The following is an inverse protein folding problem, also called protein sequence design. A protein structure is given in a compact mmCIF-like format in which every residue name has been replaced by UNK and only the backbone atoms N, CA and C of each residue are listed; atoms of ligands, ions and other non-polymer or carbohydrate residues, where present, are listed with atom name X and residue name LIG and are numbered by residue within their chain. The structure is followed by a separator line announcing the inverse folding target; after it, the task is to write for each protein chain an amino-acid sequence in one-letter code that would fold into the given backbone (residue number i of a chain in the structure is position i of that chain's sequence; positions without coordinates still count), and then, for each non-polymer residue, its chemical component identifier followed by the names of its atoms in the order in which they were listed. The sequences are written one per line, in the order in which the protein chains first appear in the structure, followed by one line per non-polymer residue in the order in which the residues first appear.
data_IF_358095004522
#
_entry.id   IF_358095004522
#
_cell.length_a   1.000
_cell.length_b   1.000
_cell.length_c   1.000
_cell.angle_alpha   90.00
_cell.angle_beta   90.00
_cell.angle_gamma   90.00
#
_symmetry.space_group_name_H-M   'P 1'
#
loop_
_entity.id
_entity.type
_entity.pdbx_description
1 polymer ?
#
# COMPACT_ATOMS: atom_id res chain seq x y z
N UNK A 1 39.76 13.36 52.95
CA UNK A 1 39.02 12.39 52.31
C UNK A 1 38.48 13.41 50.65
N UNK A 2 38.73 14.91 51.25
CA UNK A 2 38.21 15.88 49.87
C UNK A 2 39.47 15.32 49.08
N UNK A 3 40.39 14.95 48.96
CA UNK A 3 41.72 15.26 48.00
C UNK A 3 41.42 14.26 47.17
N UNK A 4 40.73 13.05 47.26
CA UNK A 4 40.87 11.50 46.60
C UNK A 4 39.57 11.92 45.50
N UNK A 5 38.18 12.61 45.99
CA UNK A 5 37.35 12.62 45.45
C UNK A 5 37.45 13.55 44.12
N UNK A 6 38.13 14.65 44.52
CA UNK A 6 38.27 15.74 43.31
C UNK A 6 39.45 15.58 42.20
N UNK A 7 40.39 14.15 42.58
CA UNK A 7 41.30 13.66 41.74
C UNK A 7 39.97 12.72 41.05
N UNK A 8 39.47 11.76 41.45
CA UNK A 8 38.38 11.03 41.09
C UNK A 8 37.25 11.50 39.97
N UNK A 9 36.94 12.66 40.32
CA UNK A 9 36.35 13.52 39.25
C UNK A 9 36.74 14.25 38.28
N UNK A 10 38.34 14.39 38.56
CA UNK A 10 39.04 14.84 37.43
C UNK A 10 39.56 14.00 36.75
N UNK A 11 39.58 12.85 37.33
CA UNK A 11 39.99 11.66 36.29
C UNK A 11 38.60 11.03 35.10
N UNK A 12 37.49 11.38 35.58
CA UNK A 12 36.33 11.33 35.00
C UNK A 12 36.48 12.22 33.80
N UNK A 13 36.51 12.88 34.33
CA UNK A 13 36.21 14.64 33.37
C UNK A 13 36.60 15.41 33.60
N UNK A 14 37.66 16.01 32.60
CA UNK A 14 38.48 17.47 32.87
C UNK A 14 38.03 18.22 31.99
N UNK A 15 37.41 19.18 32.31
CA UNK A 15 36.52 20.50 32.27
C UNK A 15 37.41 21.44 31.85
N UNK A 16 38.62 20.78 31.71
CA UNK A 16 39.99 22.13 30.54
C UNK A 16 39.98 21.47 29.32
N UNK A 17 40.56 20.06 29.87
CA UNK A 17 40.72 19.83 27.83
C UNK A 17 39.79 19.36 27.24
N UNK A 18 38.02 19.43 27.60
CA UNK A 18 36.68 18.88 27.22
C UNK A 18 37.16 17.04 26.96
N UNK A 19 38.37 16.60 27.91
CA UNK A 19 38.21 14.84 27.90
C UNK A 19 37.29 14.23 28.71
N UNK A 20 36.97 13.22 28.10
CA UNK A 20 36.13 12.43 29.05
C UNK A 20 36.46 11.00 29.34
N UNK A 21 37.34 10.89 30.36
CA UNK A 21 38.09 9.09 30.52
C UNK A 21 39.74 9.19 29.65
N UNK A 22 40.00 10.52 29.68
CA UNK A 22 41.28 10.52 29.13
C UNK A 22 41.06 10.91 27.25
N UNK A 23 39.85 10.97 26.71
CA UNK A 23 39.84 10.79 25.10
C UNK A 23 38.87 12.39 25.17
N UNK A 24 38.95 12.76 24.00
CA UNK A 24 38.51 13.79 22.96
C UNK A 24 36.95 13.13 23.02
N UNK A 25 35.59 13.72 22.94
CA UNK A 25 34.40 13.28 22.36
C UNK A 25 34.17 12.82 21.29
N UNK A 26 35.37 13.67 20.41
CA UNK A 26 35.51 13.32 19.01
C UNK A 26 35.99 12.41 18.48
N UNK A 27 36.90 11.50 19.67
CA UNK A 27 37.49 10.26 19.18
C UNK A 27 36.60 9.42 19.66
N UNK A 28 35.51 9.53 20.72
CA UNK A 28 34.78 8.74 21.25
C UNK A 28 33.89 8.38 20.47
N UNK A 29 33.06 9.60 19.23
CA UNK A 29 32.16 9.27 18.34
C UNK A 29 32.60 8.60 17.46
N UNK A 30 34.10 8.41 16.97
CA UNK A 30 34.70 7.98 15.53
C UNK A 30 34.88 6.11 16.07
N UNK A 31 35.06 6.06 17.46
CA UNK A 31 35.42 4.84 17.99
C UNK A 31 33.75 4.11 18.15
N UNK A 32 32.84 4.65 18.40
CA UNK A 32 31.01 4.52 18.01
C UNK A 32 30.44 4.31 16.41
N UNK A 33 31.00 5.31 16.12
CA UNK A 33 30.39 4.82 14.59
C UNK A 33 31.60 3.52 14.03
N UNK A 34 32.66 3.38 14.54
CA UNK A 34 32.92 2.35 13.73
C UNK A 34 32.81 1.14 14.08
N UNK A 35 32.50 0.88 15.55
CA UNK A 35 31.62 -0.42 16.15
C UNK A 35 30.04 -0.21 15.30
N UNK A 36 29.49 0.52 15.40
CA UNK A 36 28.25 0.43 14.83
C UNK A 36 28.57 0.10 12.78
N UNK A 37 29.23 0.42 12.07
CA UNK A 37 29.22 0.25 11.11
C UNK A 37 29.88 -0.86 10.82
N UNK A 38 30.64 -1.66 11.85
CA UNK A 38 31.12 -2.93 11.72
C UNK A 38 30.49 -4.17 11.63
N UNK A 39 29.77 -3.93 12.84
CA UNK A 39 28.61 -4.80 13.35
C UNK A 39 27.15 -4.38 11.95
N UNK A 40 27.12 -3.30 11.36
CA UNK A 40 26.02 -3.12 10.43
C UNK A 40 26.91 -4.14 9.29
N UNK A 41 27.67 -4.21 8.78
CA UNK A 41 28.35 -4.35 7.80
C UNK A 41 28.06 -6.02 7.93
N UNK A 42 28.71 -6.68 9.33
CA UNK A 42 28.37 -7.86 9.41
C UNK A 42 26.98 -8.64 9.22
N UNK A 43 26.38 -7.47 9.79
CA UNK A 43 24.76 -7.97 9.75
C UNK A 43 24.26 -7.99 7.93
N UNK A 44 24.24 -7.35 7.52
CA UNK A 44 24.28 -6.76 5.98
C UNK A 44 25.08 -7.68 5.52
N UNK A 45 25.74 -8.31 5.46
CA UNK A 45 26.09 -9.69 4.64
C UNK A 45 25.98 -11.25 5.53
N UNK A 46 25.25 -11.24 6.59
CA UNK A 46 24.57 -12.39 7.22
C UNK A 46 23.32 -12.60 6.98
N UNK A 47 22.68 -11.53 6.40
CA UNK A 47 21.38 -11.13 5.49
C UNK A 47 21.24 -11.88 4.15
N UNK A 48 19.81 -12.83 4.40
CA UNK A 48 19.62 -13.49 2.92
C UNK A 48 19.23 -11.88 2.22
N UNK A 49 20.08 -12.20 0.66
CA UNK A 49 19.57 -11.03 -0.55
C UNK A 49 18.52 -11.50 -0.91
N UNK A 50 18.33 -12.31 -1.06
CA UNK A 50 17.31 -12.83 -2.03
C UNK A 50 15.92 -13.37 -1.23
N UNK A 51 15.66 -13.36 -0.27
CA UNK A 51 14.20 -13.59 0.40
C UNK A 51 14.26 -12.74 1.74
N UNK A 52 13.41 -11.97 2.05
CA UNK A 52 13.43 -11.60 3.48
C UNK A 52 13.44 -12.82 4.68
N UNK A 53 14.16 -12.74 5.63
CA UNK A 53 14.16 -14.06 6.93
C UNK A 53 12.53 -13.79 7.44
N UNK A 54 11.92 -12.88 7.65
CA UNK A 54 10.30 -12.57 8.10
C UNK A 54 10.04 -12.17 7.48
N UNK A 55 8.22 -12.86 6.87
CA UNK A 55 7.09 -12.77 6.23
C UNK A 55 6.07 -12.36 6.98
N UNK A 56 4.96 -11.63 6.60
CA UNK A 56 3.82 -11.95 7.30
C UNK A 56 3.16 -13.12 7.10
N UNK A 57 2.54 -13.90 7.25
CA UNK A 57 1.40 -15.19 6.95
C UNK A 57 0.15 -14.61 5.98
N UNK A 58 -0.09 -13.50 6.28
CA UNK A 58 -1.08 -13.08 5.10
C UNK A 58 -0.98 -11.54 4.59
N UNK A 59 -1.50 -11.68 3.40
CA UNK A 59 -1.62 -9.99 2.45
C UNK A 59 -2.40 -9.43 3.06
N UNK A 60 -2.11 -8.06 3.28
CA UNK A 60 -3.16 -6.95 3.08
C UNK A 60 -3.47 -6.83 1.65
N UNK A 61 -4.81 -6.01 1.74
CA UNK A 61 -5.42 -5.37 0.58
C UNK A 61 -5.35 -3.76 0.30
N UNK A 62 -4.56 -3.51 -0.92
CA UNK A 62 -3.93 -2.24 -0.88
C UNK A 62 -5.49 -1.72 -1.76
N UNK A 63 -6.35 -0.96 -1.74
CA UNK A 63 -7.17 -0.43 -2.48
C UNK A 63 -6.59 1.06 -3.36
N UNK A 64 -7.04 1.49 -4.64
CA UNK A 64 -6.76 2.73 -5.60
C UNK A 64 -8.16 3.23 -5.67
N UNK A 65 -8.31 4.75 -5.93
CA UNK A 65 -7.47 5.47 -5.81
C UNK A 65 -7.13 5.93 -4.03
N UNK A 66 -6.65 6.77 -3.71
CA UNK A 66 -6.56 7.24 -2.31
C UNK A 66 -5.38 8.71 -2.51
N UNK A 67 -6.29 9.52 -2.28
CA UNK A 67 -6.38 11.29 -1.71
C UNK A 67 -6.00 11.56 -0.73
N UNK A 68 -6.48 11.17 0.19
CA UNK A 68 -6.42 10.96 1.51
C UNK A 68 -6.03 9.79 2.62
N UNK A 69 -4.85 9.66 2.96
CA UNK A 69 -4.51 8.07 3.13
C UNK A 69 -4.88 8.16 4.82
N UNK A 70 -5.26 9.18 5.67
CA UNK A 70 -6.39 8.77 6.64
C UNK A 70 -7.54 8.76 6.90
N UNK A 71 -8.26 9.34 5.92
CA UNK A 71 -9.95 9.24 5.66
C UNK A 71 -10.12 8.07 4.94
N UNK A 72 -9.24 7.54 4.13
CA UNK A 72 -10.08 6.39 3.33
C UNK A 72 -11.13 6.63 2.71
N UNK A 73 -11.61 7.84 2.35
CA UNK A 73 -12.91 8.78 1.86
C UNK A 73 -12.68 9.31 0.20
N UNK A 74 -13.76 8.42 -0.58
CA UNK A 74 -13.67 8.91 -2.05
C UNK A 74 -15.04 9.34 -2.31
N UNK A 75 -14.95 11.35 -1.94
CA UNK A 75 -15.82 12.14 -2.31
C UNK A 75 -15.85 12.75 -3.81
N UNK A 76 -17.21 11.98 -4.28
CA UNK A 76 -17.51 12.22 -6.01
C UNK A 76 -18.28 13.87 -5.78
N UNK A 77 -18.27 15.07 -6.44
CA UNK A 77 -19.11 16.19 -6.91
C UNK A 77 -19.55 15.72 -7.78
N UNK A 78 -20.73 15.52 -8.37
CA UNK A 78 -21.21 14.90 -9.54
C UNK A 78 -22.11 16.63 -9.93
N UNK A 79 -21.74 17.88 -9.31
CA UNK A 79 -21.90 18.89 -9.82
C UNK A 79 -21.22 20.01 -9.88
N UNK A 80 -19.42 19.82 -9.26
CA UNK A 80 -18.62 20.17 -9.90
C UNK A 80 -18.40 19.88 -11.15
N UNK A 81 -18.26 20.81 -12.08
CA UNK A 81 -17.95 21.35 -13.49
C UNK A 81 -17.48 20.02 -13.87
N UNK A 82 -17.56 19.03 -15.33
CA UNK A 82 -17.56 17.81 -15.89
C UNK A 82 -15.56 18.33 -16.49
N UNK A 83 -15.40 19.56 -16.55
CA UNK A 83 -14.35 19.78 -17.33
C UNK A 83 -13.09 19.72 -16.53
N UNK A 84 -12.95 19.47 -15.22
CA UNK A 84 -11.82 19.44 -14.11
C UNK A 84 -11.43 18.01 -14.44
N UNK A 85 -10.78 17.06 -14.41
CA UNK A 85 -10.20 15.90 -14.55
C UNK A 85 -10.15 15.90 -13.17
N UNK A 86 -11.24 14.83 -12.53
CA UNK A 86 -11.43 14.36 -11.10
C UNK A 86 -10.01 13.51 -10.93
N UNK A 87 -9.37 14.36 -9.77
CA UNK A 87 -8.49 13.98 -8.94
C UNK A 87 -8.16 12.74 -8.61
N UNK A 88 -9.21 11.64 -8.33
CA UNK A 88 -9.04 10.25 -8.22
C UNK A 88 -8.88 10.05 -9.65
N UNK A 89 -8.96 10.13 -11.01
CA UNK A 89 -8.82 9.60 -12.34
C UNK A 89 -7.36 10.15 -12.48
N UNK A 90 -7.05 11.02 -12.10
CA UNK A 90 -5.46 11.40 -12.24
C UNK A 90 -4.30 10.72 -11.45
N UNK A 91 -5.18 10.53 -10.22
CA UNK A 91 -3.92 9.55 -9.36
C UNK A 91 -4.25 8.04 -9.97
N UNK A 92 -5.29 7.83 -10.55
CA UNK A 92 -4.86 6.43 -11.13
C UNK A 92 -4.19 6.22 -12.64
N UNK A 93 -4.36 7.33 -13.23
CA UNK A 93 -3.82 7.75 -14.68
C UNK A 93 -2.10 7.39 -13.84
N UNK A 94 -1.74 8.69 -12.80
CA UNK A 94 -0.49 8.60 -12.69
C UNK A 94 -0.04 7.25 -11.89
N UNK A 95 -0.72 6.46 -11.08
CA UNK A 95 -0.42 5.15 -10.64
C UNK A 95 -0.07 4.31 -11.67
N UNK A 96 -0.77 3.87 -13.10
CA UNK A 96 -1.13 3.00 -14.17
C UNK A 96 -0.10 3.50 -14.74
N UNK A 97 0.98 4.65 -14.78
CA UNK A 97 2.03 4.99 -16.40
C UNK A 97 2.61 3.75 -15.90
N UNK A 98 3.37 3.65 -14.70
CA UNK A 98 4.43 2.41 -14.22
C UNK A 98 3.81 1.05 -14.73
N UNK A 99 2.76 0.95 -15.12
CA UNK A 99 2.07 -0.66 -15.05
C UNK A 99 2.17 -0.39 -16.76
N UNK A 100 1.51 0.17 -17.52
CA UNK A 100 1.53 0.10 -19.06
C UNK A 100 2.97 1.00 -19.70
N UNK A 101 3.70 1.27 -18.99
CA UNK A 101 5.62 1.34 -19.02
C UNK A 101 5.59 0.17 -20.01
N UNK A 102 6.18 0.18 -21.54
CA UNK A 102 5.69 -0.81 -22.00
C UNK A 102 7.66 -1.44 -22.23
N UNK A 103 7.62 -2.55 -21.74
CA UNK A 103 9.17 -3.49 -21.75
C UNK A 103 9.08 -3.99 -23.18
N UNK A 104 9.69 -3.27 -24.03
CA UNK A 104 9.66 -3.21 -25.77
C UNK A 104 10.59 -4.88 -25.78
N UNK A 105 11.03 -5.08 -25.33
CA UNK A 105 12.03 -6.45 -25.42
C UNK A 105 11.89 -7.60 -24.23
N UNK A 106 11.30 -7.39 -23.38
CA UNK A 106 11.46 -8.66 -22.34
C UNK A 106 10.75 -10.24 -23.03
N UNK A 107 11.43 -11.50 -23.05
CA UNK A 107 11.33 -12.51 -23.41
C UNK A 107 9.93 -12.74 -22.10
N UNK A 108 8.60 -12.87 -23.21
CA UNK A 108 7.36 -12.90 -22.36
C UNK A 108 6.86 -14.18 -21.34
N UNK A 109 7.94 -15.53 -21.98
CA UNK A 109 7.72 -16.41 -21.11
C UNK A 109 8.17 -16.66 -19.49
N UNK A 110 9.21 -16.13 -19.31
CA UNK A 110 9.80 -15.92 -18.04
C UNK A 110 9.14 -15.25 -17.01
N UNK A 111 8.49 -13.96 -17.82
CA UNK A 111 7.84 -13.04 -16.48
C UNK A 111 5.81 -13.12 -16.93
N UNK A 112 5.87 -13.76 -15.67
CA UNK A 112 4.11 -13.92 -15.85
C UNK A 112 3.69 -12.22 -15.56
N UNK A 113 3.15 -12.09 -16.59
CA UNK A 113 2.47 -10.89 -17.04
C UNK A 113 1.35 -10.65 -16.91
N UNK A 114 0.19 -10.80 -15.47
CA UNK A 114 -0.75 -10.44 -15.64
C UNK A 114 -1.51 -9.45 -16.67
N UNK A 115 -2.42 -10.30 -17.96
CA UNK A 115 -2.96 -10.02 -18.32
C UNK A 115 -4.50 -9.68 -17.93
N UNK A 116 -5.39 -8.97 -17.91
CA UNK A 116 -6.88 -8.51 -17.22
C UNK A 116 -7.54 -9.07 -17.94
N UNK A 117 -8.39 -10.04 -17.52
CA UNK A 117 -9.93 -10.87 -17.92
C UNK A 117 -10.71 -9.53 -18.21
N UNK A 118 -11.10 -8.67 -18.83
CA UNK A 118 -12.00 -7.54 -19.60
C UNK A 118 -12.71 -6.82 -18.20
N UNK A 119 -11.79 -5.73 -18.20
CA UNK A 119 -12.23 -4.62 -17.34
C UNK A 119 -12.99 -3.61 -17.00
N UNK A 120 -14.14 -4.24 -18.40
CA UNK A 120 -15.52 -3.38 -18.45
C UNK A 120 -15.24 -2.45 -18.82
N UNK A 121 -15.90 -1.37 -18.19
CA UNK A 121 -16.00 0.05 -18.23
C UNK A 121 -14.68 0.78 -17.07
N UNK A 122 -14.20 -0.09 -17.03
CA UNK A 122 -12.61 0.41 -15.49
C UNK A 122 -11.36 1.16 -16.50
N UNK A 123 -11.85 1.33 -17.51
CA UNK A 123 -10.77 1.67 -18.72
C UNK A 123 -9.90 3.48 -18.32
N UNK A 124 -9.35 3.62 -18.73
CA UNK A 124 -8.45 4.96 -19.21
C UNK A 124 -9.30 6.09 -19.99
N UNK A 125 -10.13 5.21 -21.18
CA UNK A 125 -10.69 5.66 -22.20
C UNK A 125 -12.00 6.69 -21.29
N UNK A 126 -12.61 5.89 -20.27
CA UNK A 126 -14.07 6.25 -19.79
C UNK A 126 -13.70 6.63 -18.34
N UNK A 127 -12.82 7.29 -17.95
CA UNK A 127 -12.17 7.81 -17.30
C UNK A 127 -12.46 6.94 -15.89
N UNK A 128 -12.32 5.59 -16.07
CA UNK A 128 -12.45 4.94 -14.60
C UNK A 128 -13.81 4.79 -14.12
N UNK A 129 -14.78 4.92 -15.14
CA UNK A 129 -16.47 5.56 -14.56
C UNK A 129 -16.80 6.72 -13.87
N UNK A 130 -15.67 7.28 -13.29
CA UNK A 130 -16.04 8.29 -12.60
C UNK A 130 -17.13 9.20 -12.94
N UNK A 131 -16.45 9.96 -14.34
CA UNK A 131 -17.14 11.02 -15.14
C UNK A 131 -19.21 10.22 -15.09
N UNK A 132 -19.25 9.24 -15.29
CA UNK A 132 -20.43 8.64 -15.34
C UNK A 132 -21.20 8.60 -13.83
N UNK A 133 -20.58 9.18 -12.71
CA UNK A 133 -20.96 8.39 -11.00
C UNK A 133 -21.03 7.17 -11.01
N UNK A 134 -19.88 5.90 -11.99
CA UNK A 134 -20.15 4.80 -11.53
C UNK A 134 -18.78 4.44 -11.30
N UNK A 135 -18.31 4.88 -9.74
CA UNK A 135 -16.75 4.68 -9.63
C UNK A 135 -16.03 3.38 -9.57
N UNK A 136 -14.81 3.24 -10.16
CA UNK A 136 -14.47 1.88 -10.20
C UNK A 136 -12.88 1.98 -9.63
N UNK A 137 -12.96 1.22 -8.78
CA UNK A 137 -11.87 1.02 -7.06
C UNK A 137 -11.34 0.20 -7.70
N UNK A 138 -9.81 -0.03 -7.85
CA UNK A 138 -8.71 -0.61 -8.40
C UNK A 138 -8.23 -1.41 -7.16
N UNK A 139 -8.53 -2.70 -6.71
CA UNK A 139 -8.49 -3.61 -5.43
C UNK A 139 -6.78 -4.17 -5.79
N UNK A 140 -5.81 -4.08 -5.00
CA UNK A 140 -5.05 -5.03 -5.21
C UNK A 140 -4.39 -5.82 -4.07
N UNK A 141 -3.65 -7.35 -4.15
CA UNK A 141 -2.64 -7.68 -2.96
C UNK A 141 -1.43 -7.54 -3.18
N UNK A 142 -1.19 -7.31 -1.79
CA UNK A 142 0.67 -6.98 -1.77
C UNK A 142 1.65 -8.02 -2.21
N UNK A 143 2.38 -7.85 -2.49
CA UNK A 143 3.31 -9.27 -3.02
C UNK A 143 3.80 -9.08 -1.57
N UNK A 144 3.91 -10.68 -1.57
CA UNK A 144 4.22 -11.43 -0.50
C UNK A 144 5.62 -12.46 -1.44
N UNK A 145 6.78 -12.37 -0.72
CA UNK A 145 7.67 -13.44 -1.45
C UNK A 145 7.39 -14.92 -0.81
N UNK A 146 7.23 -15.85 -1.94
CA UNK A 146 6.77 -17.42 -1.41
C UNK A 146 5.60 -17.33 -1.52
N UNK A 147 4.35 -16.38 -1.50
CA UNK A 147 3.22 -16.73 -0.92
C UNK A 147 2.29 -17.25 -2.20
N UNK A 148 1.29 -18.39 -2.17
CA UNK A 148 0.67 -19.29 -3.02
C UNK A 148 -0.86 -19.21 -2.13
N UNK A 149 -1.83 -18.78 -2.42
CA UNK A 149 -3.31 -18.79 -1.81
C UNK A 149 -3.45 -20.13 -2.26
N UNK A 150 -4.60 -20.80 -1.27
CA UNK A 150 -5.62 -21.96 -1.17
C UNK A 150 -6.87 -22.18 -1.45
N UNK A 151 -7.06 -22.10 -2.38
CA UNK A 151 -8.78 -21.67 -3.04
C UNK A 151 -9.61 -22.43 -1.83
N UNK A 152 -10.39 -21.68 -1.38
CA UNK A 152 -11.39 -22.60 -0.33
C UNK A 152 -12.67 -23.18 -1.29
N UNK A 153 -13.41 -24.13 -0.57
CA UNK A 153 -14.62 -25.22 -1.38
C UNK A 153 -15.64 -23.82 -1.96
N UNK A 154 -15.59 -22.95 -1.09
CA UNK A 154 -17.34 -21.63 -1.12
C UNK A 154 -16.61 -21.36 -2.24
N UNK A 155 -16.99 -21.47 -3.38
CA UNK A 155 -17.00 -20.22 -4.67
C UNK A 155 -18.48 -19.75 -4.40
N UNK A 156 -18.43 -18.27 -3.87
CA UNK A 156 -19.76 -17.65 -4.41
C UNK A 156 -19.44 -17.10 -5.70
N UNK A 157 -20.52 -17.32 -6.86
CA UNK A 157 -20.42 -16.68 -8.05
C UNK A 157 -20.75 -15.43 -8.49
N UNK A 158 -20.70 -14.87 -6.95
CA UNK A 158 -20.75 -13.00 -7.45
C UNK A 158 -19.61 -12.31 -6.70
N UNK A 159 -18.64 -12.76 -6.55
CA UNK A 159 -17.41 -12.57 -5.88
C UNK A 159 -16.14 -12.65 -7.40
N UNK A 160 -15.30 -11.38 -7.55
CA UNK A 160 -14.36 -11.65 -8.52
C UNK A 160 -13.17 -13.00 -7.84
N UNK A 161 -12.61 -13.62 -8.82
CA UNK A 161 -11.65 -14.38 -8.88
C UNK A 161 -10.22 -14.41 -9.01
N UNK A 162 -9.25 -14.23 -7.86
CA UNK A 162 -8.17 -14.51 -8.45
C UNK A 162 -7.42 -15.99 -9.01
N UNK A 163 -6.50 -15.80 -10.25
CA UNK A 163 -5.80 -17.22 -10.83
C UNK A 163 -4.75 -17.12 -9.64
N UNK A 164 -4.80 -18.27 -9.60
CA UNK A 164 -3.82 -18.68 -8.89
C UNK A 164 -2.48 -19.33 -9.31
N UNK A 165 -2.93 -19.06 -10.70
CA UNK A 165 -1.40 -19.06 -11.85
C UNK A 165 0.01 -17.86 -11.43
N UNK A 166 -0.59 -16.97 -10.84
CA UNK A 166 0.20 -15.57 -11.19
C UNK A 166 0.98 -15.73 -10.26
N UNK A 167 0.44 -16.88 -9.09
CA UNK A 167 1.40 -16.76 -7.53
C UNK A 167 2.15 -18.21 -7.85
N UNK A 168 4.01 -17.98 -6.96
CA UNK A 168 3.71 -17.27 -6.17
C UNK A 168 4.80 -15.73 -6.67
N UNK A 169 5.35 -15.01 -6.02
CA UNK A 169 6.38 -14.28 -5.85
C UNK A 169 7.57 -14.22 -5.63
N UNK A 170 8.35 -14.38 -6.75
CA UNK A 170 10.10 -14.87 -6.06
C UNK A 170 10.79 -14.11 -5.53
N UNK A 171 10.38 -12.47 -5.56
CA UNK A 171 11.24 -11.09 -4.64
C UNK A 171 11.95 -10.26 -6.81
N UNK A 172 12.64 -9.74 -6.51
CA UNK A 172 13.06 -8.58 -7.45
C UNK A 172 14.35 -9.27 -8.32
N UNK A 173 15.00 -10.05 -7.77
CA UNK A 173 16.23 -10.88 -7.69
C UNK A 173 16.12 -11.66 -9.31
N UNK A 174 15.20 -12.26 -9.88
CA UNK A 174 14.80 -13.24 -10.63
C UNK A 174 14.03 -12.99 -11.91
N UNK A 175 14.89 -11.68 -12.19
CA UNK A 175 13.59 -11.18 -13.66
C UNK A 175 12.39 -10.52 -13.53
N UNK A 176 11.84 -11.26 -12.37
CA UNK A 176 10.39 -10.55 -12.01
C UNK A 176 10.32 -9.08 -11.46
N UNK A 177 11.23 -8.37 -11.48
CA UNK A 177 11.47 -6.83 -11.50
C UNK A 177 10.23 -6.15 -12.36
N UNK A 178 9.24 -7.05 -13.45
CA UNK A 178 8.23 -6.50 -14.27
C UNK A 178 7.06 -7.26 -13.31
N UNK A 179 7.23 -8.08 -12.30
CA UNK A 179 6.27 -8.80 -11.70
C UNK A 179 4.77 -7.80 -11.43
N UNK A 180 3.86 -8.30 -11.74
CA UNK A 180 2.54 -7.31 -11.12
C UNK A 180 1.30 -8.18 -10.77
N UNK A 181 1.47 -7.57 -9.30
CA UNK A 181 0.96 -8.42 -8.32
C UNK A 181 -0.68 -8.20 -8.86
N UNK A 182 -1.47 -9.64 -8.85
CA UNK A 182 -2.95 -9.76 -9.44
C UNK A 182 -3.71 -8.81 -8.30
N UNK A 183 -4.71 -8.34 -9.55
CA UNK A 183 -5.79 -7.16 -9.02
C UNK A 183 -6.77 -7.32 -9.56
N UNK A 184 -7.83 -6.78 -8.75
CA UNK A 184 -9.70 -6.76 -9.03
C UNK A 184 -10.41 -5.21 -9.86
N UNK A 185 -11.05 -5.04 -10.36
CA UNK A 185 -11.76 -4.54 -10.67
C UNK A 185 -13.30 -4.13 -9.72
N UNK A 186 -13.29 -3.38 -8.89
CA UNK A 186 -14.61 -3.19 -8.58
C UNK A 186 -15.37 -1.90 -9.25
N UNK A 187 -16.51 -2.48 -9.81
CA UNK A 187 -17.19 -1.04 -10.41
C UNK A 187 -18.46 -1.23 -9.35
N UNK A 188 -18.90 0.45 -9.18
CA UNK A 188 -20.10 0.20 -8.48
C UNK A 188 -21.36 0.96 -9.87
N UNK A 189 -22.05 0.13 -9.91
CA UNK A 189 -23.07 0.60 -10.81
C UNK A 189 -24.23 1.55 -10.57
N UNK A 190 -24.57 1.16 -9.35
CA UNK A 190 -25.83 2.21 -8.67
C UNK A 190 -25.31 2.68 -7.44
N UNK A 191 -25.05 3.66 -7.32
CA UNK A 191 -24.77 4.16 -6.09
C UNK A 191 -25.64 5.71 -5.65
N UNK A 192 -25.60 4.90 -4.31
CA UNK A 192 -26.94 5.95 -3.97
C UNK A 192 -26.01 7.75 -3.65
N UNK A 193 -26.68 8.74 -4.45
CA UNK A 193 -26.43 10.20 -4.00
C UNK A 193 -26.57 10.22 -2.65
N UNK A 194 -25.79 11.19 -2.19
CA UNK A 194 -25.86 12.67 -0.84
C UNK A 194 -26.28 11.19 0.56
N UNK A 195 -25.37 9.84 0.37
CA UNK A 195 -25.19 8.80 1.29
C UNK A 195 -23.67 8.40 1.93
N UNK A 196 -23.63 8.49 2.82
CA UNK A 196 -21.88 7.88 3.07
C UNK A 196 -22.10 6.41 3.49
N UNK A 197 -21.30 5.51 2.69
CA UNK A 197 -21.14 4.02 2.77
C UNK A 197 -19.83 3.56 2.89
N UNK A 198 -19.73 2.93 3.83
CA UNK A 198 -19.07 2.08 3.94
C UNK A 198 -18.38 0.31 2.79
N UNK A 199 -17.59 0.43 2.25
CA UNK A 199 -17.52 -0.30 1.69
C UNK A 199 -16.11 -1.24 2.22
N UNK A 200 -16.52 -2.64 2.80
CA UNK A 200 -15.03 -3.79 3.08
C UNK A 200 -14.96 -5.25 2.29
N UNK A 201 -13.76 -4.97 1.33
CA UNK A 201 -13.30 -5.37 0.62
C UNK A 201 -12.33 -6.72 1.09
N UNK A 202 -12.52 -7.78 1.05
CA UNK A 202 -11.65 -9.21 1.90
C UNK A 202 -11.76 -10.24 1.07
N UNK A 203 -10.39 -10.75 0.79
CA UNK A 203 -10.14 -12.07 0.02
C UNK A 203 -10.52 -13.32 1.05
N UNK A 204 -10.48 -14.34 -0.06
CA UNK A 204 -10.91 -15.55 1.01
C UNK A 204 -9.95 -16.53 0.20
N UNK A 205 -9.39 -17.53 1.16
CA UNK A 205 -8.45 -18.72 0.77
C UNK A 205 -8.27 -18.92 2.18
N UNK A 206 -8.06 -20.36 2.14
CA UNK A 206 -7.87 -21.35 3.28
C UNK A 206 -6.66 -21.14 4.26
N UNK A 207 -5.89 -20.29 3.51
CA UNK A 207 -4.48 -19.84 4.13
C UNK A 207 -4.34 -18.13 4.71
N UNK A 208 -5.46 -18.08 4.37
CA UNK A 208 -5.64 -16.44 4.64
C UNK A 208 -6.45 -16.50 6.07
N UNK A 209 -5.76 -16.34 7.35
CA UNK A 209 -6.41 -16.00 8.33
C UNK A 209 -7.28 -14.27 8.35
N UNK A 210 -8.38 -14.05 8.41
CA UNK A 210 -8.94 -12.82 8.94
C UNK A 210 -8.84 -12.00 10.05
N UNK A 211 -8.43 -11.13 10.24
CA UNK A 211 -7.63 -10.24 11.27
C UNK A 211 -8.66 -9.13 11.47
N UNK A 212 -9.53 -8.64 12.28
CA UNK A 212 -10.29 -7.44 12.22
C UNK A 212 -9.56 -5.87 13.03
N UNK A 213 -8.54 -6.26 13.61
CA UNK A 213 -7.46 -5.52 14.22
C UNK A 213 -6.42 -4.98 13.14
N UNK A 214 -5.72 -6.29 12.64
CA UNK A 214 -4.69 -6.07 11.83
C UNK A 214 -5.06 -5.23 10.53
N UNK A 215 -6.22 -5.39 9.89
CA UNK A 215 -6.55 -5.09 8.85
C UNK A 215 -6.12 -6.10 7.55
N UNK A 216 -5.71 -7.21 8.36
CA UNK A 216 -4.83 -8.42 7.54
C UNK A 216 -6.35 -9.16 5.99
N UNK A 217 -6.23 -9.14 5.04
CA UNK A 217 -7.12 -9.62 4.17
C UNK A 217 -7.73 -8.94 3.95
N UNK A 218 -8.24 -7.86 4.34
CA UNK A 218 -9.52 -6.63 4.32
C UNK A 218 -8.76 -5.40 3.87
N UNK A 219 -9.73 -4.63 3.46
CA UNK A 219 -9.51 -3.14 2.70
C UNK A 219 -10.96 -2.94 2.98
N UNK A 220 -10.79 -1.58 3.67
CA UNK A 220 -11.75 -0.64 3.90
C UNK A 220 -11.95 0.82 3.33
N UNK A 221 -12.74 1.40 2.65
CA UNK A 221 -13.02 2.78 2.45
C UNK A 221 -14.69 3.34 2.22
N UNK A 222 -14.65 4.17 2.67
CA UNK A 222 -15.96 5.06 1.83
C UNK A 222 -16.11 5.82 0.88
N UNK A 223 -17.51 6.12 0.55
CA UNK A 223 -17.87 6.57 -0.86
C UNK A 223 -18.92 7.57 -0.21
N UNK A 224 -18.72 8.80 -0.34
CA UNK A 224 -19.84 9.88 -0.96
C UNK A 224 -19.91 10.38 -2.16
N UNK A 225 -20.92 10.50 -2.16
CA UNK A 225 -21.69 10.93 -4.02
C UNK A 225 -22.27 11.85 -3.85
N UNK A 226 -21.96 13.09 -4.11
CA UNK A 226 -22.52 14.57 -3.39
C UNK A 226 -22.98 14.93 -4.48
N UNK A 227 -24.88 15.46 -4.64
CA UNK A 227 -25.45 15.34 -5.61
C UNK A 227 -26.47 16.49 -5.25
N UNK A 228 -26.08 18.04 -5.54
CA UNK A 228 -26.86 18.87 -4.98
C UNK A 228 -28.18 18.99 -5.37
N UNK A 229 -28.54 18.95 -6.47
CA UNK A 229 -29.47 18.74 -7.09
C UNK A 229 -30.81 18.09 -6.58
N UNK A 230 -30.56 16.47 -6.00
CA UNK A 230 -31.08 15.84 -5.41
C UNK A 230 -31.28 16.39 -4.08
N UNK A 231 -30.40 17.00 -3.32
CA UNK A 231 -30.13 17.41 -1.50
C UNK A 231 -31.15 18.55 -1.87
N UNK A 232 -31.47 19.20 -2.85
CA UNK A 232 -32.29 20.33 -2.96
C UNK A 232 -33.85 20.15 -2.82
N UNK A 233 -34.01 19.20 -3.52
CA UNK A 233 -35.44 17.88 -3.55
C UNK A 233 -35.71 17.50 -2.35
N UNK A 234 -35.15 16.75 -1.69
CA UNK A 234 -34.86 16.26 -0.31
C UNK A 234 -35.41 17.24 0.87
N UNK A 235 -35.15 18.83 0.41
CA UNK A 235 -35.27 19.39 1.44
C UNK A 235 -36.73 20.13 1.24
N UNK A 236 -37.26 19.99 0.48
CA UNK A 236 -38.73 20.68 -0.36
C UNK A 236 -39.71 20.01 -0.11
N UNK A 237 -39.28 18.32 0.11
CA UNK A 237 -40.30 17.35 0.57
C UNK A 237 -40.02 17.13 2.42
N UNK A 238 -39.31 17.60 3.02
CA UNK A 238 -39.43 17.69 4.40
C UNK A 238 -40.25 18.61 5.19
N UNK A 239 -41.03 19.80 4.17
CA UNK A 239 -41.50 20.94 4.51
C UNK A 239 -42.85 20.78 4.53
N UNK A 240 -43.57 19.53 4.96
CA UNK A 240 -45.01 19.31 4.54
C UNK A 240 -45.09 18.95 6.42
#
# INVERSE_FOLDING_TARGET
MESTLSAFIDAIYNSKRREFLGRDGARWDKLKCGFFCTMLTIFMALSPRDRPRYHPESSCLGFRPQLDIEKNLILIDKTASRNELDPYVKSLNQYFRVYYWKHDNIDFNQTKKFTISNPGDCTAQNQYGYANGKPCIFVKMNKIVGFVPKPENGHDNNCGSLEIKWFPYEGKKERQDVYQAPYVWVQFNEVKSNVLINVMCRIFAANINFDRKSSRALTRFQIYIKDIAKSKLSSKTGEI
#
